data_IF_870779393939
#
_entry.id   IF_870779393939
#
_cell.length_a   1.000
_cell.length_b   1.000
_cell.length_c   1.000
_cell.angle_alpha   90.00
_cell.angle_beta   90.00
_cell.angle_gamma   90.00
#
_symmetry.space_group_name_H-M   'P 1'
#
loop_
_entity.id
_entity.type
_entity.pdbx_description
1 polymer ?
#
# COMPACT_ATOMS: atom_id res chain seq x y z
N UNK A 1 24.59 -12.90 3.58
CA UNK A 1 23.08 -13.51 3.47
C UNK A 1 22.45 -12.25 4.37
N UNK A 2 20.91 -12.29 3.33
CA UNK A 2 20.00 -11.73 4.43
C UNK A 2 19.31 -12.67 4.91
N UNK A 3 18.87 -12.45 6.38
CA UNK A 3 18.34 -13.15 7.30
C UNK A 3 16.66 -13.13 7.21
N UNK A 4 16.10 -14.11 7.33
CA UNK A 4 14.86 -15.01 6.84
C UNK A 4 13.93 -13.56 7.74
N UNK A 5 14.41 -13.25 8.50
CA UNK A 5 13.56 -12.19 9.77
C UNK A 5 13.53 -10.80 8.77
N UNK A 6 15.12 -10.47 8.50
CA UNK A 6 15.00 -9.35 7.98
C UNK A 6 14.75 -9.34 6.27
N UNK A 7 14.53 -10.26 5.76
CA UNK A 7 13.82 -10.43 4.34
C UNK A 7 12.21 -10.37 4.38
N UNK A 8 11.44 -11.31 5.36
CA UNK A 8 10.38 -11.15 5.94
C UNK A 8 9.95 -9.28 6.32
N UNK A 9 10.53 -8.67 7.13
CA UNK A 9 9.95 -7.40 7.45
C UNK A 9 10.68 -6.20 5.78
N UNK A 10 11.46 -6.68 5.24
CA UNK A 10 11.57 -5.98 3.20
C UNK A 10 10.38 -6.37 2.88
N UNK A 11 9.86 -7.60 2.62
CA UNK A 11 8.51 -7.63 1.84
C UNK A 11 7.35 -6.74 2.59
N UNK A 12 7.40 -7.39 3.84
CA UNK A 12 5.83 -6.82 4.49
C UNK A 12 6.35 -5.45 4.49
N UNK A 13 7.15 -4.37 4.29
CA UNK A 13 7.36 -3.23 4.40
C UNK A 13 7.11 -2.68 2.26
N UNK A 14 7.61 -3.56 1.69
CA UNK A 14 7.63 -2.72 0.01
C UNK A 14 6.22 -3.21 -0.21
N UNK A 15 5.36 -4.29 0.36
CA UNK A 15 4.08 -4.78 0.04
C UNK A 15 3.29 -3.53 0.58
N UNK A 16 3.36 -2.98 1.94
CA UNK A 16 3.04 -2.14 2.23
C UNK A 16 2.49 -1.13 1.68
N UNK A 17 3.54 -0.34 1.12
CA UNK A 17 3.96 1.03 -0.02
C UNK A 17 3.15 0.57 -1.23
N UNK A 18 3.55 -0.40 -1.76
CA UNK A 18 3.02 -0.93 -3.16
C UNK A 18 1.21 -1.27 -2.57
N UNK A 19 0.94 -1.63 -1.94
CA UNK A 19 -0.48 -1.64 -1.32
C UNK A 19 -1.37 -0.56 -1.15
N UNK A 20 -0.83 0.68 -0.14
CA UNK A 20 -1.09 2.09 -0.13
C UNK A 20 -0.93 3.07 -1.49
N UNK A 21 -0.04 2.74 -1.85
CA UNK A 21 0.07 3.61 -3.39
C UNK A 21 -0.99 2.81 -4.13
N UNK A 22 -1.20 1.55 -4.34
CA UNK A 22 -2.06 1.06 -5.48
C UNK A 22 -3.79 1.80 -5.14
N UNK A 23 -3.94 1.97 -3.68
CA UNK A 23 -5.22 2.04 -3.22
C UNK A 23 -5.50 3.71 -3.49
N UNK A 24 -4.40 4.24 -3.05
CA UNK A 24 -4.24 5.69 -3.30
C UNK A 24 -4.47 6.27 -5.02
N UNK A 25 -4.18 5.46 -5.73
CA UNK A 25 -4.05 5.60 -6.93
C UNK A 25 -5.55 5.24 -7.93
N UNK A 26 -5.95 4.29 -7.18
CA UNK A 26 -7.70 3.65 -7.50
C UNK A 26 -8.48 4.61 -7.23
N UNK A 27 -8.39 5.80 -6.03
CA UNK A 27 -9.46 6.22 -5.37
C UNK A 27 -9.37 8.06 -6.12
N UNK A 28 -7.88 7.84 -6.46
CA UNK A 28 -7.71 9.52 -7.31
C UNK A 28 -8.24 9.16 -8.59
N UNK A 29 -9.05 10.27 -9.30
CA UNK A 29 -9.83 11.02 -10.59
C UNK A 29 -8.06 10.79 -11.38
N UNK A 30 -8.68 10.08 -12.64
CA UNK A 30 -7.55 9.67 -13.62
C UNK A 30 -6.75 10.93 -14.14
N UNK A 31 -7.73 12.67 -14.02
CA UNK A 31 -6.84 13.62 -14.57
C UNK A 31 -5.89 14.15 -13.36
N UNK A 32 -6.06 13.57 -12.16
CA UNK A 32 -5.11 13.85 -11.09
C UNK A 32 -4.18 12.85 -10.94
N UNK A 33 -3.91 12.14 -11.26
CA UNK A 33 -2.79 10.88 -11.49
C UNK A 33 -1.74 11.93 -11.86
N UNK A 34 -1.09 12.18 -10.98
CA UNK A 34 0.23 12.88 -11.82
C UNK A 34 1.51 12.00 -12.21
N UNK A 35 1.78 10.40 -11.53
CA UNK A 35 2.86 9.37 -11.46
C UNK A 35 2.50 8.87 -12.32
N UNK A 36 3.48 7.70 -12.84
CA UNK A 36 2.98 6.38 -13.62
C UNK A 36 2.10 5.59 -12.57
N UNK A 37 0.83 4.90 -12.66
CA UNK A 37 0.32 3.96 -12.57
C UNK A 37 0.07 3.26 -13.60
N UNK A 38 -0.23 1.65 -13.82
CA UNK A 38 -0.89 0.64 -14.34
C UNK A 38 -2.53 1.36 -14.98
N UNK A 39 -2.71 1.71 -15.76
CA UNK A 39 -3.62 1.95 -16.36
C UNK A 39 -4.73 1.20 -17.13
N UNK A 40 -4.17 -0.02 -17.65
CA UNK A 40 -4.53 -1.34 -18.05
C UNK A 40 -4.89 -2.39 -16.67
N UNK A 41 -5.68 -3.43 -17.41
CA UNK A 41 -6.94 -3.87 -16.11
C UNK A 41 -5.67 -4.88 -16.11
N UNK A 42 -5.02 -5.61 -16.76
CA UNK A 42 -4.00 -6.21 -16.71
C UNK A 42 -2.96 -5.92 -15.55
N UNK A 43 -2.43 -4.52 -15.94
CA UNK A 43 -1.32 -4.30 -15.45
C UNK A 43 -1.59 -3.81 -13.60
N UNK A 44 -2.91 -3.39 -13.26
CA UNK A 44 -3.29 -3.39 -12.21
C UNK A 44 -3.02 -4.61 -11.36
N UNK A 45 -4.00 -5.52 -12.28
CA UNK A 45 -3.54 -7.04 -11.82
C UNK A 45 -2.95 -7.52 -11.07
N UNK A 46 -1.40 -7.50 -12.06
CA UNK A 46 -0.26 -7.87 -11.84
C UNK A 46 0.32 -6.62 -10.53
N UNK A 47 0.27 -5.70 -10.27
CA UNK A 47 0.60 -4.74 -8.78
C UNK A 47 -0.36 -5.50 -8.43
N UNK A 48 -1.62 -5.72 -7.91
CA UNK A 48 -2.14 -6.50 -6.78
C UNK A 48 -1.50 -7.93 -6.75
N UNK A 49 -1.18 -8.55 -7.06
CA UNK A 49 -1.06 -9.83 -7.45
C UNK A 49 0.92 -9.56 -6.47
N UNK A 50 1.23 -8.64 -6.64
CA UNK A 50 2.78 -8.47 -6.18
C UNK A 50 3.04 -8.33 -4.69
N UNK A 51 1.81 -7.32 -4.60
CA UNK A 51 2.00 -7.16 -3.07
C UNK A 51 1.40 -8.14 -2.23
N UNK A 52 0.10 -8.89 -2.70
CA UNK A 52 -0.25 -9.75 -2.43
C UNK A 52 0.61 -11.09 -1.83
N UNK A 53 1.87 -11.45 -3.32
CA UNK A 53 2.66 -12.54 -3.32
C UNK A 53 3.71 -11.85 -1.88
N UNK A 54 4.21 -10.90 -1.75
CA UNK A 54 4.95 -10.36 -1.24
C UNK A 54 4.59 -9.93 0.67
N UNK A 55 2.93 -10.09 0.97
CA UNK A 55 2.45 -10.10 2.11
C UNK A 55 2.71 -11.74 3.06
N UNK A 56 1.74 -12.36 1.66
CA UNK A 56 1.73 -13.86 2.21
C UNK A 56 3.15 -14.44 2.33
N UNK A 57 3.98 -14.31 1.58
CA UNK A 57 5.33 -14.67 1.73
C UNK A 57 5.98 -13.93 3.00
N UNK A 58 6.06 -12.51 3.25
CA UNK A 58 6.96 -12.04 4.13
C UNK A 58 5.46 -12.50 5.43
N UNK A 59 4.29 -12.91 5.59
CA UNK A 59 3.93 -13.51 6.82
C UNK A 59 4.08 -14.83 7.29
N UNK A 60 4.19 -15.82 6.18
CA UNK A 60 4.60 -16.97 5.76
C UNK A 60 6.00 -16.91 7.12
N UNK A 61 6.94 -16.41 6.45
CA UNK A 61 8.50 -16.18 7.03
C UNK A 61 8.13 -15.70 9.07
N UNK A 62 7.59 -14.96 8.67
CA UNK A 62 7.29 -14.24 10.47
C UNK A 62 6.37 -15.49 11.25
N UNK A 63 5.14 -15.90 10.56
CA UNK A 63 4.70 -17.22 11.11
C UNK A 63 5.23 -18.38 11.83
N UNK A 64 6.66 -18.84 10.43
CA UNK A 64 7.18 -20.00 10.88
C UNK A 64 8.71 -19.81 11.71
N UNK A 65 8.98 -18.27 12.16
CA UNK A 65 9.77 -17.89 13.28
C UNK A 65 9.25 -17.46 14.12
N UNK A 66 8.21 -17.30 14.78
CA UNK A 66 6.98 -17.34 16.10
C UNK A 66 6.13 -16.76 15.36
N UNK A 67 4.79 -17.18 16.17
CA UNK A 67 3.12 -16.99 15.83
C UNK A 67 3.25 -15.43 16.49
N UNK A 68 3.53 -15.02 17.86
CA UNK A 68 3.81 -13.71 18.61
C UNK A 68 4.56 -12.71 17.42
N UNK A 69 5.10 -13.23 16.67
CA UNK A 69 5.88 -12.09 15.70
C UNK A 69 4.65 -11.80 14.21
N UNK A 70 4.62 -13.20 14.26
CA UNK A 70 3.50 -12.86 12.58
C UNK A 70 2.23 -12.44 13.47
N UNK A 71 1.54 -12.16 14.53
CA UNK A 71 0.48 -11.50 14.80
C UNK A 71 0.74 -10.15 14.75
N UNK A 72 2.00 -10.00 15.49
CA UNK A 72 2.77 -8.23 15.77
C UNK A 72 2.85 -7.61 14.31
N UNK A 73 3.56 -8.56 13.30
CA UNK A 73 3.41 -8.24 12.03
C UNK A 73 2.19 -7.83 11.33
N UNK A 74 1.18 -8.99 11.61
CA UNK A 74 0.03 -8.40 11.08
C UNK A 74 -0.22 -7.09 11.40
N UNK A 75 -0.56 -6.62 12.60
CA UNK A 75 -0.88 -5.69 13.75
C UNK A 75 -0.28 -4.41 12.83
N UNK A 76 1.10 -4.35 12.84
CA UNK A 76 1.83 -3.12 12.31
C UNK A 76 1.40 -2.64 11.06
N UNK A 77 1.27 -3.85 9.98
CA UNK A 77 0.80 -3.81 8.51
C UNK A 77 -0.70 -3.35 8.50
N UNK A 78 -1.70 -3.86 8.96
CA UNK A 78 -3.33 -3.17 8.81
C UNK A 78 -3.61 -2.31 9.81
N UNK A 79 -2.96 -2.00 10.57
CA UNK A 79 -3.50 -0.73 11.71
C UNK A 79 -2.38 0.83 11.91
N UNK A 80 -0.87 0.29 11.06
CA UNK A 80 0.24 1.11 11.25
C UNK A 80 -0.03 1.38 9.91
N UNK A 81 0.73 1.03 8.99
CA UNK A 81 1.04 0.83 7.43
C UNK A 81 0.04 2.10 6.85
N UNK A 82 -1.04 2.14 7.14
CA UNK A 82 -2.17 2.94 6.59
C UNK A 82 -1.62 4.79 6.97
N UNK A 83 -1.64 4.56 8.28
CA UNK A 83 -1.20 6.26 8.67
C UNK A 83 0.02 6.30 8.19
N UNK A 84 1.00 5.60 8.63
CA UNK A 84 2.38 6.27 8.17
C UNK A 84 2.51 6.28 6.97
N UNK A 85 2.33 5.20 5.94
CA UNK A 85 2.41 5.68 4.71
C UNK A 85 1.59 6.18 3.74
N UNK A 86 0.22 6.50 3.96
CA UNK A 86 -0.66 7.63 3.11
C UNK A 86 -0.10 8.97 2.76
N UNK A 87 0.28 9.28 4.43
CA UNK A 87 0.32 10.60 4.25
C UNK A 87 2.11 11.36 3.36
N UNK A 88 2.78 10.46 4.07
CA UNK A 88 4.32 10.36 2.54
C UNK A 88 3.68 9.71 1.26
N UNK A 89 3.14 9.02 1.25
CA UNK A 89 2.72 8.56 -0.41
C UNK A 89 1.58 9.80 -1.15
N UNK A 90 0.49 10.57 -0.20
CA UNK A 90 0.10 11.69 -0.77
C UNK A 90 0.97 12.75 -1.15
N UNK A 91 2.02 13.08 -0.58
CA UNK A 91 3.21 14.10 -1.09
C UNK A 91 3.62 13.61 -2.28
N UNK A 92 3.93 12.45 -2.25
CA UNK A 92 4.90 11.77 -3.27
C UNK A 92 3.87 11.87 -4.62
N UNK A 93 2.44 11.55 -4.69
CA UNK A 93 0.90 11.82 -5.71
C UNK A 93 0.77 13.42 -5.92
N UNK A 94 1.59 14.70 -5.66
CA UNK A 94 1.55 15.87 -5.57
C UNK A 94 0.70 16.54 -4.50
N UNK A 95 -0.08 16.24 -3.34
CA UNK A 95 -0.71 16.35 -2.38
C UNK A 95 -0.14 17.30 -1.45
N UNK A 96 -0.50 18.37 -0.87
CA UNK A 96 0.40 19.37 0.51
C UNK A 96 0.06 18.28 1.19
N UNK A 97 -1.07 17.99 1.71
CA UNK A 97 -1.46 16.88 2.71
C UNK A 97 -2.26 15.88 2.24
N UNK A 98 -2.38 14.53 3.08
CA UNK A 98 -3.11 13.27 3.21
C UNK A 98 -5.01 14.07 3.29
N UNK A 99 -5.12 15.34 3.99
CA UNK A 99 -6.49 15.76 3.80
C UNK A 99 -7.03 16.71 2.34
N UNK A 100 -6.18 17.00 2.19
CA UNK A 100 -6.18 17.46 0.31
C UNK A 100 -6.35 16.67 -0.58
N UNK A 101 -5.73 15.09 -0.03
CA UNK A 101 -5.86 14.27 -1.32
C UNK A 101 -7.60 13.26 -1.05
N UNK A 102 -8.03 13.14 0.41
CA UNK A 102 -9.23 12.97 0.98
C UNK A 102 -10.61 13.46 0.21
N UNK A 103 -10.14 15.02 0.32
CA UNK A 103 -11.19 16.65 -0.52
C UNK A 103 -10.93 16.19 -1.41
N UNK A 104 -10.04 16.04 -2.48
CA UNK A 104 -10.09 15.81 -3.61
C UNK A 104 -10.93 14.75 -4.01
N UNK A 105 -10.80 13.46 -3.01
CA UNK A 105 -11.80 12.34 -3.67
C UNK A 105 -12.68 12.12 -3.15
N UNK A 106 -13.12 12.65 -2.21
CA UNK A 106 -14.70 13.04 -1.81
C UNK A 106 -15.40 13.90 -2.65
N UNK A 107 -14.82 14.84 -2.98
CA UNK A 107 -15.68 16.20 -4.26
C UNK A 107 -15.76 15.16 -5.50
N UNK A 108 -15.17 14.60 -6.13
CA UNK A 108 -15.22 13.77 -7.32
C UNK A 108 -16.66 12.52 -7.00
N UNK A 109 -16.44 11.47 -5.72
CA UNK A 109 -17.52 11.01 -5.19
C UNK A 109 -18.54 11.64 -5.29
N UNK A 110 -18.98 13.29 -5.20
CA UNK A 110 -20.13 13.50 -5.14
C UNK A 110 -20.50 14.09 -6.18
N UNK A 111 -20.12 13.96 -7.63
CA UNK A 111 -20.29 14.35 -8.83
C UNK A 111 -20.82 13.48 -9.46
N UNK A 112 -20.41 12.22 -8.75
CA UNK A 112 -21.23 11.21 -9.53
C UNK A 112 -22.45 10.45 -9.13
N UNK A 113 -22.89 11.19 -8.46
CA UNK A 113 -24.32 10.55 -7.63
C UNK A 113 -24.96 11.90 -7.85
#
# INVERSE_FOLDING_TARGET
>A
MLNDTTLAAVLLICAGIIHNYSFMCRKLPKEKLKIPYPSSTVGMLLFDLSWLLMVAYGFYLTLQISTMLGMVAAGIYFLLFPFLLQPPLARLLGFRSLSDFVNSTDTHRNREN
#
